data_IF_120776342372
#
_entry.id   IF_120776342372
#
_cell.length_a   1.000
_cell.length_b   1.000
_cell.length_c   1.000
_cell.angle_alpha   90.00
_cell.angle_beta   90.00
_cell.angle_gamma   90.00
#
_symmetry.space_group_name_H-M   'P 1'
#
loop_
_entity.id
_entity.type
_entity.pdbx_description
1 polymer ?
#
# COMPACT_ATOMS: atom_id res chain seq x y z
N UNK A 1 6.01 -11.04 -1.56
CA UNK A 1 6.82 -11.86 -0.43
C UNK A 1 6.26 -12.30 0.48
N UNK A 2 5.16 -11.58 1.37
CA UNK A 2 4.62 -12.02 2.48
C UNK A 2 4.03 -13.76 2.40
N UNK A 3 2.99 -13.44 0.98
CA UNK A 3 2.61 -15.58 1.15
C UNK A 3 4.09 -16.30 1.11
N UNK A 4 5.16 -15.52 0.37
CA UNK A 4 6.29 -16.51 0.17
C UNK A 4 6.26 -17.28 1.20
N UNK A 5 6.62 -16.28 2.11
CA UNK A 5 6.95 -16.60 3.72
C UNK A 5 5.85 -16.90 5.03
N UNK A 6 5.06 -17.12 5.00
CA UNK A 6 3.79 -17.46 5.31
C UNK A 6 3.29 -16.27 6.51
N UNK A 7 3.48 -15.11 5.41
CA UNK A 7 3.05 -13.88 6.29
C UNK A 7 1.86 -13.07 5.81
N UNK A 8 0.71 -12.79 6.83
CA UNK A 8 0.11 -12.56 6.55
C UNK A 8 -0.26 -10.63 5.97
N UNK A 9 -0.69 -10.57 4.64
CA UNK A 9 -0.67 -8.85 4.41
C UNK A 9 -1.68 -7.77 4.67
N UNK A 10 -1.90 -6.88 5.45
CA UNK A 10 -2.82 -6.41 5.31
C UNK A 10 -3.19 -5.22 5.01
N UNK A 11 -3.95 -4.93 3.42
CA UNK A 11 -4.23 -3.86 2.94
C UNK A 11 -5.14 -2.71 3.39
N UNK A 12 -4.88 -1.92 4.77
CA UNK A 12 -4.75 -1.12 5.07
C UNK A 12 -5.89 0.16 3.85
N UNK A 13 -6.67 1.30 4.44
CA UNK A 13 -7.09 2.09 3.64
C UNK A 13 -5.63 3.43 4.04
N UNK A 14 -5.44 4.43 2.90
CA UNK A 14 -4.75 5.50 3.14
C UNK A 14 -4.65 6.44 4.75
N UNK A 15 -3.37 6.72 5.11
CA UNK A 15 -3.23 7.52 6.58
C UNK A 15 -2.26 5.99 7.95
N UNK A 16 -1.90 6.54 8.28
CA UNK A 16 -1.02 5.56 9.25
C UNK A 16 -2.38 5.81 10.48
N UNK A 17 -3.18 6.23 10.36
CA UNK A 17 -4.62 6.50 11.59
C UNK A 17 -4.99 4.38 11.28
N UNK A 18 -5.49 4.28 9.98
CA UNK A 18 -5.31 2.82 9.83
C UNK A 18 -4.57 1.47 10.33
N UNK A 19 -2.80 1.58 9.99
CA UNK A 19 -2.24 1.33 10.18
C UNK A 19 -1.92 0.92 12.40
N UNK A 20 -2.01 2.34 12.98
CA UNK A 20 -2.07 2.75 14.21
C UNK A 20 -3.07 1.77 14.80
N UNK A 21 -4.31 1.99 14.12
CA UNK A 21 -5.41 1.26 15.02
C UNK A 21 -5.65 -0.76 14.66
N UNK A 22 -4.96 -1.08 13.60
CA UNK A 22 -4.68 -2.52 13.64
C UNK A 22 -3.60 -2.96 14.85
N UNK A 23 -2.06 -1.93 14.96
CA UNK A 23 -1.41 -2.61 15.86
C UNK A 23 -2.15 -2.01 17.57
N UNK A 24 -3.10 -1.50 17.83
CA UNK A 24 -4.25 -0.96 19.27
C UNK A 24 -4.89 -2.46 19.01
N UNK A 25 -5.51 -3.08 18.01
CA UNK A 25 -6.35 -4.08 17.85
C UNK A 25 -5.41 -5.19 18.23
N UNK A 26 -4.70 -5.70 17.89
CA UNK A 26 -3.89 -6.46 18.09
C UNK A 26 -2.92 -6.69 19.75
N UNK A 27 -2.62 -5.19 20.04
CA UNK A 27 -2.24 -5.64 21.42
C UNK A 27 -3.33 -5.23 22.18
N UNK A 28 -4.71 -5.05 21.89
CA UNK A 28 -5.53 -5.10 23.22
C UNK A 28 -6.24 -6.56 22.96
N UNK A 29 -5.49 -7.69 21.80
CA UNK A 29 -6.17 -9.30 21.60
C UNK A 29 -5.59 -9.90 22.55
N UNK A 30 -4.55 -9.39 23.18
CA UNK A 30 -3.92 -9.98 24.32
C UNK A 30 -4.45 -10.52 25.35
N UNK A 31 -4.71 -11.70 26.33
CA UNK A 31 -5.34 -12.12 27.30
C UNK A 31 -4.77 -11.65 28.66
N UNK A 32 -4.89 -11.34 29.41
CA UNK A 32 -4.19 -11.29 30.73
C UNK A 32 -3.28 -12.24 30.77
N UNK A 33 -3.57 -13.55 30.90
CA UNK A 33 -2.94 -15.03 31.12
C UNK A 33 -1.94 -14.95 30.30
N UNK A 34 -1.66 -14.12 28.76
CA UNK A 34 -0.63 -14.23 28.41
C UNK A 34 0.69 -13.28 28.71
N UNK A 35 -0.18 -12.09 29.56
CA UNK A 35 0.82 -10.95 30.44
C UNK A 35 1.30 -12.77 31.55
N UNK A 36 0.88 -13.28 31.63
CA UNK A 36 1.47 -14.17 33.03
C UNK A 36 2.34 -15.04 32.72
N UNK A 37 2.15 -15.82 32.00
CA UNK A 37 2.84 -16.63 30.68
C UNK A 37 4.42 -16.19 30.47
N UNK A 38 4.47 -14.98 30.00
CA UNK A 38 6.03 -14.27 29.41
C UNK A 38 6.34 -13.55 30.92
N UNK A 39 5.67 -13.53 32.00
CA UNK A 39 6.61 -12.72 33.14
C UNK A 39 6.31 -11.36 33.10
N UNK A 40 5.25 -11.03 32.87
CA UNK A 40 4.85 -9.67 31.99
C UNK A 40 3.77 -8.95 33.06
N UNK A 41 2.71 -9.49 33.90
CA UNK A 41 1.67 -9.64 34.95
C UNK A 41 2.13 -8.03 35.37
N UNK A 42 0.99 -7.22 35.28
CA UNK A 42 1.00 -5.54 35.69
C UNK A 42 1.62 -4.81 35.35
N UNK A 43 2.63 -5.17 34.49
CA UNK A 43 3.57 -4.02 33.43
C UNK A 43 2.85 -3.62 32.41
N UNK A 44 2.33 -2.25 31.86
CA UNK A 44 1.77 -2.02 30.91
C UNK A 44 2.67 -2.30 29.55
N UNK A 45 2.05 -3.04 28.34
CA UNK A 45 2.19 -3.56 27.03
C UNK A 45 2.98 -2.60 26.67
N UNK A 46 2.97 -1.00 26.54
CA UNK A 46 3.91 0.21 26.17
C UNK A 46 5.41 0.14 27.03
N UNK A 47 5.25 0.07 28.14
CA UNK A 47 6.34 -0.07 29.16
C UNK A 47 7.47 -1.15 28.86
N UNK A 48 6.76 -2.33 28.55
CA UNK A 48 7.47 -3.81 27.81
C UNK A 48 8.43 -3.48 27.37
N UNK A 49 9.88 -3.76 27.27
CA UNK A 49 11.03 -4.15 26.25
C UNK A 49 10.30 -5.01 25.29
N UNK A 50 11.22 -4.64 23.96
CA UNK A 50 10.71 -5.33 22.62
C UNK A 50 10.92 -6.60 22.76
N UNK A 51 11.44 -7.18 23.28
CA UNK A 51 11.90 -8.93 23.01
C UNK A 51 10.51 -9.25 23.59
N UNK A 52 9.94 -8.53 25.31
CA UNK A 52 9.00 -9.37 26.05
C UNK A 52 7.23 -8.86 25.15
N UNK A 53 7.23 -7.80 24.25
CA UNK A 53 5.99 -7.44 23.08
C UNK A 53 6.08 -8.14 22.22
N UNK A 54 7.65 -8.69 21.18
CA UNK A 54 7.68 -9.66 20.51
C UNK A 54 7.34 -10.96 20.70
N UNK A 55 7.75 -11.43 22.15
CA UNK A 55 7.59 -13.00 22.24
C UNK A 55 5.95 -13.15 23.17
N UNK A 56 5.42 -12.09 23.40
CA UNK A 56 3.57 -12.04 23.65
C UNK A 56 2.91 -12.23 22.37
N UNK A 57 2.98 -11.16 21.37
CA UNK A 57 2.59 -11.24 19.82
C UNK A 57 2.64 -12.67 19.23
N UNK A 58 4.14 -13.21 18.96
CA UNK A 58 4.49 -14.04 18.40
C UNK A 58 3.34 -15.40 18.85
N UNK A 59 3.70 -15.74 20.50
CA UNK A 59 3.01 -16.95 21.05
C UNK A 59 1.27 -16.54 20.87
N UNK A 60 0.57 -15.59 21.55
CA UNK A 60 -0.34 -15.17 22.41
C UNK A 60 -0.77 -13.98 21.57
N UNK A 61 -0.80 -13.67 19.63
CA UNK A 61 -1.39 -12.14 19.20
C UNK A 61 -0.88 -12.26 17.75
N UNK A 62 -1.00 -11.10 17.46
CA UNK A 62 -0.35 -10.87 16.02
C UNK A 62 0.97 -10.19 16.19
N UNK A 63 2.02 -10.88 15.64
CA UNK A 63 3.35 -10.15 15.52
C UNK A 63 3.43 -9.09 14.42
N UNK A 64 3.44 -7.71 14.51
CA UNK A 64 3.82 -6.71 13.38
C UNK A 64 5.05 -6.95 13.16
N UNK A 65 5.21 -7.30 11.61
CA UNK A 65 6.57 -6.91 11.19
C UNK A 65 7.21 -5.76 10.99
N UNK A 66 6.18 -4.95 9.84
CA UNK A 66 6.67 -3.80 9.62
C UNK A 66 5.13 -3.23 8.67
N UNK A 67 5.04 -1.89 9.00
CA UNK A 67 4.02 -1.26 8.15
C UNK A 67 4.30 -0.04 7.05
N UNK A 68 3.68 0.45 6.43
CA UNK A 68 4.00 1.48 6.06
C UNK A 68 3.29 2.12 4.75
N UNK A 69 3.45 3.32 3.71
CA UNK A 69 2.77 3.60 2.77
C UNK A 69 3.55 3.82 1.49
N UNK A 70 3.13 4.17 0.15
CA UNK A 70 3.28 4.50 -0.23
C UNK A 70 4.49 6.14 -0.46
N UNK A 71 3.81 6.88 0.49
CA UNK A 71 4.35 8.34 0.69
C UNK A 71 5.20 8.80 1.58
N UNK A 72 6.29 7.53 1.50
CA UNK A 72 7.86 7.40 2.29
C UNK A 72 7.52 7.50 4.40
N UNK A 73 5.81 6.95 4.16
CA UNK A 73 5.77 6.17 5.55
C UNK A 73 6.15 5.39 5.79
N UNK A 74 7.11 4.93 6.69
CA UNK A 74 7.36 3.90 7.29
C UNK A 74 7.39 3.32 8.74
N UNK A 75 6.93 2.21 9.31
CA UNK A 75 7.01 2.00 10.32
C UNK A 75 8.05 0.71 10.15
N UNK A 76 8.92 0.40 11.50
CA UNK A 76 9.87 -0.82 11.72
C UNK A 76 9.26 -1.41 13.09
N UNK A 77 8.48 -0.78 13.78
CA UNK A 77 8.48 -1.67 15.45
C UNK A 77 6.89 -1.04 15.34
N UNK A 78 6.21 -2.05 16.29
CA UNK A 78 4.68 -1.53 17.48
C UNK A 78 5.56 -0.40 18.53
N UNK A 79 6.09 0.03 18.68
CA UNK A 79 6.57 1.06 19.66
C UNK A 79 5.86 2.51 19.47
N UNK A 80 5.71 2.82 18.19
CA UNK A 80 5.14 3.84 18.34
C UNK A 80 3.39 3.76 17.43
N UNK A 81 2.14 4.59 16.91
CA UNK A 81 1.47 4.32 16.06
C UNK A 81 1.24 5.21 15.08
N UNK A 82 2.46 6.12 14.36
CA UNK A 82 2.28 6.68 13.18
C UNK A 82 3.93 6.56 13.00
N UNK A 83 4.11 7.10 11.34
CA UNK A 83 4.89 6.81 10.87
C UNK A 83 6.65 7.23 11.69
N UNK A 84 7.75 6.12 11.44
CA UNK A 84 9.04 6.63 12.56
C UNK A 84 10.40 6.68 11.13
N UNK A 85 10.73 8.10 10.84
CA UNK A 85 11.38 7.88 9.76
C UNK A 85 12.98 7.73 10.45
N UNK A 86 13.21 7.71 11.65
CA UNK A 86 14.66 7.66 12.04
C UNK A 86 14.77 5.87 12.37
N UNK A 87 13.68 5.52 12.53
CA UNK A 87 13.78 4.13 13.04
C UNK A 87 14.16 3.45 11.38
N UNK A 88 13.08 3.90 10.40
CA UNK A 88 12.96 3.59 8.91
C UNK A 88 14.30 3.04 8.24
N UNK A 89 15.48 4.84 9.12
CA UNK A 89 16.79 5.30 8.32
C UNK A 89 17.33 4.07 9.01
N UNK A 90 17.19 3.79 9.79
CA UNK A 90 18.24 2.63 10.22
C UNK A 90 17.93 1.27 10.06
N UNK A 91 16.82 0.58 9.52
CA UNK A 91 16.35 -0.19 9.08
C UNK A 91 16.94 -0.63 7.52
N UNK A 92 17.14 0.97 6.82
CA UNK A 92 18.08 0.82 5.34
C UNK A 92 19.13 0.76 5.43
N UNK A 93 19.72 1.68 6.63
CA UNK A 93 21.43 1.08 7.02
C UNK A 93 22.09 -0.26 7.39
N UNK A 94 21.03 -0.82 8.03
CA UNK A 94 21.12 -2.60 8.42
C UNK A 94 21.02 -3.00 7.17
N UNK A 95 20.50 -2.77 6.50
CA UNK A 95 20.09 -3.49 5.13
C UNK A 95 20.94 -3.66 3.99
N UNK A 96 21.36 -2.31 3.80
CA UNK A 96 22.69 -1.72 3.38
C UNK A 96 24.30 -2.13 3.43
N UNK A 97 24.31 -2.47 4.98
CA UNK A 97 25.74 -2.78 5.42
C UNK A 97 25.61 -4.31 4.96
N UNK A 98 24.63 -5.44 5.36
CA UNK A 98 24.45 -6.24 4.83
C UNK A 98 24.65 -6.77 3.65
N UNK A 99 23.78 -5.60 2.86
CA UNK A 99 24.02 -6.31 1.07
C UNK A 99 25.69 -5.96 0.93
N UNK A 100 25.94 -5.30 1.51
CA UNK A 100 27.81 -4.82 1.10
C UNK A 100 28.61 -5.73 1.56
N UNK A 101 28.59 -6.10 2.90
CA UNK A 101 29.01 -7.59 3.00
C UNK A 101 28.49 -8.70 2.51
N UNK A 102 27.26 -8.90 1.50
CA UNK A 102 27.21 -9.64 0.45
C UNK A 102 28.01 -9.52 -0.88
N UNK A 103 28.96 -8.41 -0.52
CA UNK A 103 29.67 -7.85 -2.24
C UNK A 103 28.25 -7.16 -3.00
N UNK A 104 27.45 -6.95 -2.59
CA UNK A 104 25.99 -5.92 -3.22
C UNK A 104 25.73 -4.86 -3.24
N UNK A 105 25.58 -4.02 -4.11
CA UNK A 105 24.75 -2.49 -3.93
C UNK A 105 23.13 -3.12 -3.47
N UNK A 106 22.89 -1.89 -3.11
CA UNK A 106 21.25 -1.58 -2.29
C UNK A 106 20.35 -2.33 -4.09
N UNK A 107 20.97 -1.64 -5.18
CA UNK A 107 19.98 -2.08 -6.43
C UNK A 107 20.24 -3.43 -6.83
N UNK A 108 21.42 -3.99 -7.01
CA UNK A 108 20.84 -5.41 -7.11
C UNK A 108 20.69 -6.11 -6.18
N UNK A 109 20.62 -6.13 -5.06
CA UNK A 109 19.95 -6.70 -3.62
C UNK A 109 18.06 -6.54 -4.15
N UNK A 110 17.41 -5.08 -4.57
CA UNK A 110 16.48 -5.27 -4.69
C UNK A 110 16.26 -6.27 -6.60
N UNK A 111 17.18 -5.84 -7.10
CA UNK A 111 16.89 -7.02 -8.63
C UNK A 111 17.28 -8.20 -7.94
N UNK A 112 17.46 -9.23 -7.27
CA UNK A 112 17.35 -10.44 -6.36
C UNK A 112 16.20 -10.51 -5.92
N UNK A 113 15.68 -9.72 -5.17
CA UNK A 113 13.99 -9.47 -4.75
C UNK A 113 13.10 -9.80 -6.06
N UNK A 114 12.90 -8.88 -7.02
CA UNK A 114 12.24 -8.77 -8.14
C UNK A 114 12.50 -10.31 -8.71
N UNK A 115 13.56 -10.69 -8.96
CA UNK A 115 14.33 -12.07 -9.41
C UNK A 115 13.55 -13.32 -8.34
N UNK A 116 13.57 -13.10 -7.26
CA UNK A 116 12.55 -14.12 -6.33
C UNK A 116 11.22 -13.92 -6.19
N UNK A 117 10.45 -12.85 -6.13
CA UNK A 117 9.07 -13.20 -5.81
C UNK A 117 8.51 -12.14 -6.87
N UNK A 118 8.65 -11.93 -8.27
CA UNK A 118 8.17 -11.30 -9.35
C UNK A 118 7.92 -9.67 -9.23
N UNK A 119 8.26 -9.15 -10.45
CA UNK A 119 8.79 -7.83 -10.64
C UNK A 119 7.11 -6.89 -10.39
N UNK A 120 7.41 -5.50 -9.75
CA UNK A 120 6.56 -4.65 -9.56
C UNK A 120 7.00 -3.66 -9.87
N UNK A 121 6.20 -2.49 -10.34
CA UNK A 121 6.65 -1.39 -10.91
C UNK A 121 5.36 -0.02 -10.31
N UNK A 122 5.30 0.71 -9.85
CA UNK A 122 4.36 1.60 -9.65
C UNK A 122 4.76 2.92 -10.13
N UNK A 123 3.47 3.58 -10.22
CA UNK A 123 3.92 5.18 -10.23
C UNK A 123 2.21 6.12 -9.70
N UNK A 124 2.86 7.12 -9.88
CA UNK A 124 1.72 7.88 -9.29
C UNK A 124 1.58 9.51 -10.50
N UNK A 125 0.39 9.09 -10.92
CA UNK A 125 -0.10 10.37 -11.91
C UNK A 125 -1.18 11.44 -10.77
N UNK A 126 -0.51 12.72 -10.83
CA UNK A 126 -1.29 13.78 -9.89
C UNK A 126 -2.19 14.48 -11.20
N UNK A 127 -3.49 14.61 -11.07
CA UNK A 127 -4.36 15.53 -12.29
C UNK A 127 -4.62 16.71 -11.06
N UNK A 128 -4.17 17.86 -11.20
CA UNK A 128 -4.09 18.75 -10.24
C UNK A 128 -5.40 19.93 -11.03
N UNK A 129 -6.55 20.07 -10.45
CA UNK A 129 -7.24 21.59 -11.10
C UNK A 129 -7.50 22.97 -10.19
N UNK A 130 -7.48 23.72 -10.13
CA UNK A 130 -7.13 24.97 -9.55
C UNK A 130 -8.71 26.03 -9.08
N UNK A 131 -8.26 26.08 -7.73
CA UNK A 131 -9.67 26.61 -7.49
C UNK A 131 -11.03 26.06 -7.26
N UNK A 132 -12.08 26.81 -6.51
CA UNK A 132 -13.65 26.15 -6.22
C UNK A 132 -14.10 25.08 -7.63
N UNK A 133 -13.36 26.02 -8.83
CA UNK A 133 -13.89 25.07 -9.86
C UNK A 133 -13.53 24.14 -10.03
N UNK A 134 -11.93 23.38 -9.98
CA UNK A 134 -11.45 22.59 -9.54
C UNK A 134 -11.76 21.37 -9.19
N UNK A 135 -12.23 21.98 -7.84
CA UNK A 135 -12.41 20.78 -6.70
C UNK A 135 -13.98 20.61 -7.50
N UNK A 136 -14.96 21.10 -8.00
CA UNK A 136 -15.95 19.97 -8.40
C UNK A 136 -15.38 19.22 -9.60
N UNK A 137 -14.69 19.74 -10.61
CA UNK A 137 -14.55 19.12 -11.45
C UNK A 137 -14.05 17.75 -11.10
N UNK A 138 -12.92 17.58 -10.02
CA UNK A 138 -12.57 16.58 -9.08
C UNK A 138 -13.54 15.58 -8.53
N UNK A 139 -14.74 16.07 -8.13
CA UNK A 139 -15.57 15.35 -7.65
C UNK A 139 -16.13 15.06 -8.77
N UNK A 140 -16.63 15.69 -10.02
CA UNK A 140 -17.06 14.92 -11.29
C UNK A 140 -16.66 13.99 -12.10
N UNK A 141 -14.88 13.93 -11.63
CA UNK A 141 -14.27 12.58 -11.90
C UNK A 141 -14.51 11.15 -11.63
N UNK A 142 -14.33 12.05 -10.14
CA UNK A 142 -14.86 10.79 -9.23
C UNK A 142 -16.38 10.26 -9.30
N UNK A 143 -17.24 11.26 -9.44
CA UNK A 143 -18.71 10.67 -9.60
C UNK A 143 -18.73 9.70 -10.98
N UNK A 144 -18.66 10.11 -11.73
CA UNK A 144 -18.62 10.04 -13.62
C UNK A 144 -17.53 8.53 -13.59
N UNK A 145 -16.30 8.17 -13.24
CA UNK A 145 -16.02 6.33 -12.33
C UNK A 145 -16.66 5.69 -11.91
N UNK A 146 -17.49 6.28 -11.07
CA UNK A 146 -18.55 5.64 -10.31
C UNK A 146 -19.64 5.12 -11.31
N UNK A 147 -20.42 6.32 -11.78
CA UNK A 147 -21.23 5.91 -12.75
C UNK A 147 -21.09 5.29 -13.92
N UNK A 148 -20.32 5.68 -14.46
CA UNK A 148 -19.89 5.23 -15.35
C UNK A 148 -18.45 4.80 -15.81
N UNK A 149 -17.95 3.37 -15.44
CA UNK A 149 -16.55 3.18 -14.88
C UNK A 149 -16.13 2.80 -16.30
N UNK A 150 -14.50 2.85 -16.92
CA UNK A 150 -14.08 2.45 -18.03
C UNK A 150 -14.46 0.61 -18.63
N UNK A 151 -14.86 0.20 -19.32
CA UNK A 151 -14.87 -0.90 -20.11
C UNK A 151 -13.28 -1.72 -19.91
N UNK A 152 -12.81 -0.55 -20.84
CA UNK A 152 -11.23 -0.87 -21.10
C UNK A 152 -10.52 0.09 -20.78
N UNK A 153 -9.19 0.03 -20.28
CA UNK A 153 -8.18 1.64 -20.43
C UNK A 153 -6.46 0.40 -21.44
N UNK A 154 -6.63 1.30 -22.09
CA UNK A 154 -5.04 0.91 -23.21
C UNK A 154 -5.26 -0.01 -24.13
N UNK A 155 -6.64 -0.68 -24.68
CA UNK A 155 -6.49 -1.99 -24.95
C UNK A 155 -6.87 -3.05 -24.28
N UNK A 156 -6.58 -2.69 -22.90
CA UNK A 156 -7.21 -3.75 -21.91
C UNK A 156 -8.26 -3.65 -20.98
N UNK A 157 -9.18 -4.46 -21.35
CA UNK A 157 -10.28 -4.94 -20.87
C UNK A 157 -9.91 -5.05 -19.05
N UNK A 158 -11.26 -4.01 -18.32
CA UNK A 158 -11.22 -4.36 -17.45
C UNK A 158 -11.97 -4.98 -16.44
N UNK A 159 -11.40 -6.28 -15.99
CA UNK A 159 -11.81 -7.45 -15.54
C UNK A 159 -12.84 -7.04 -14.36
N UNK A 160 -12.01 -6.40 -13.60
CA UNK A 160 -12.76 -5.90 -11.68
C UNK A 160 -12.82 -4.31 -11.71
N UNK A 161 -13.76 -4.09 -11.04
CA UNK A 161 -13.66 -2.64 -10.76
C UNK A 161 -14.16 -2.79 -9.05
N UNK A 162 -13.15 -2.24 -8.18
CA UNK A 162 -13.86 -2.21 -6.30
C UNK A 162 -14.28 -0.67 -6.22
N UNK A 163 -15.54 -0.75 -6.03
CA UNK A 163 -15.68 0.90 -5.31
C UNK A 163 -15.69 0.67 -3.88
N UNK A 164 -14.64 0.85 -2.95
CA UNK A 164 -14.83 0.79 -1.96
C UNK A 164 -15.88 2.06 -0.97
N UNK A 165 -16.82 3.02 -1.82
CA UNK A 165 -17.95 3.11 -1.19
C UNK A 165 -18.97 2.62 -0.90
N UNK A 166 -18.96 1.82 -2.00
CA UNK A 166 -20.30 0.79 -2.43
C UNK A 166 -20.20 -0.37 -1.95
N UNK A 167 -18.72 -1.31 -2.13
CA UNK A 167 -18.79 -2.39 -1.77
C UNK A 167 -18.62 -2.98 -0.61
N UNK A 168 -18.98 -3.67 0.16
CA UNK A 168 -18.56 -4.42 1.51
C UNK A 168 -17.13 -4.78 1.15
N UNK A 169 -15.47 -4.59 1.22
CA UNK A 169 -14.74 -4.79 1.30
C UNK A 169 -14.13 -5.22 2.54
N UNK A 170 -13.84 -6.53 3.05
CA UNK A 170 -13.27 -6.74 4.42
C UNK A 170 -11.54 -7.20 4.12
N UNK A 171 -10.36 -6.64 4.73
CA UNK A 171 -9.12 -6.76 4.91
C UNK A 171 -9.02 -8.72 5.50
N UNK A 172 -7.78 -8.48 5.53
CA UNK A 172 -7.52 -10.28 5.74
C UNK A 172 -7.58 -10.34 7.55
N UNK A 173 -7.86 -9.87 7.92
CA UNK A 173 -8.34 -10.14 9.21
C UNK A 173 -10.01 -10.33 9.86
N UNK A 174 -10.46 -10.00 8.57
CA UNK A 174 -11.59 -9.66 8.28
C UNK A 174 -12.51 -8.73 8.91
N UNK A 175 -12.01 -7.64 8.98
CA UNK A 175 -12.38 -6.11 9.12
C UNK A 175 -12.71 -5.47 8.13
N UNK A 176 -13.94 -4.94 8.48
CA UNK A 176 -14.65 -4.21 7.18
C UNK A 176 -14.12 -3.05 6.89
N UNK A 177 -13.45 -2.73 5.23
CA UNK A 177 -12.67 -1.64 5.48
C UNK A 177 -13.89 -0.43 5.61
N UNK A 178 -13.48 0.95 6.12
CA UNK A 178 -14.44 1.69 5.93
C UNK A 178 -14.68 2.61 4.38
N UNK A 179 -15.70 3.07 4.39
CA UNK A 179 -16.18 4.09 3.17
C UNK A 179 -15.68 4.62 2.87
N UNK A 180 -15.04 4.63 1.34
CA UNK A 180 -14.16 5.80 1.16
C UNK A 180 -14.71 6.42 -0.69
N UNK A 181 -14.42 7.29 -1.35
CA UNK A 181 -13.98 7.71 -2.39
C UNK A 181 -12.53 6.94 -3.01
N UNK A 182 -12.20 5.73 -3.16
CA UNK A 182 -11.50 4.99 -3.09
C UNK A 182 -12.13 4.06 -4.36
N UNK A 183 -11.62 4.18 -5.93
CA UNK A 183 -11.50 2.85 -6.16
C UNK A 183 -9.95 2.25 -7.31
N UNK A 184 -10.38 0.94 -7.56
CA UNK A 184 -10.13 0.03 -7.67
C UNK A 184 -10.34 -0.72 -8.98
N UNK A 185 -9.00 -0.40 -10.10
CA UNK A 185 -9.60 -1.36 -11.73
C UNK A 185 -8.55 -2.49 -11.69
N UNK A 186 -8.89 -3.92 -11.75
CA UNK A 186 -7.58 -4.51 -12.47
C UNK A 186 -8.28 -4.66 -14.12
N UNK A 187 -7.47 -4.78 -14.55
CA UNK A 187 -7.12 -5.50 -16.10
C UNK A 187 -6.81 -6.74 -16.47
N UNK A 188 -7.65 -7.21 -17.37
CA UNK A 188 -6.88 -8.88 -18.40
C UNK A 188 -5.52 -8.50 -18.16
N UNK A 189 -4.47 -7.83 -18.75
CA UNK A 189 -3.05 -7.79 -18.82
C UNK A 189 -2.03 -7.86 -17.15
N UNK A 190 -3.01 -7.66 -16.42
CA UNK A 190 -2.50 -7.43 -15.05
C UNK A 190 -2.08 -6.43 -14.84
N UNK A 191 -2.16 -5.30 -15.41
CA UNK A 191 -2.42 -4.00 -14.60
C UNK A 191 -3.20 -3.42 -13.59
N UNK A 192 -2.69 -2.79 -12.56
CA UNK A 192 -4.16 -2.18 -11.88
C UNK A 192 -3.99 -0.55 -11.64
N UNK A 193 -5.21 -0.02 -11.67
CA UNK A 193 -5.31 1.15 -11.29
C UNK A 193 -5.88 1.71 -10.10
N UNK A 194 -5.36 2.33 -8.95
CA UNK A 194 -6.37 2.96 -7.89
C UNK A 194 -6.66 4.36 -8.22
N UNK A 195 -7.65 4.86 -7.96
CA UNK A 195 -8.35 6.34 -8.08
C UNK A 195 -8.83 6.62 -6.72
N UNK A 196 -8.06 7.84 -6.57
CA UNK A 196 -8.79 8.58 -5.15
C UNK A 196 -8.71 10.16 -5.68
N UNK A 197 -9.54 11.25 -4.79
CA UNK A 197 -9.23 12.08 -4.65
C UNK A 197 -8.36 12.73 -3.47
N UNK A 198 -8.14 13.72 -3.78
CA UNK A 198 -7.38 14.66 -2.51
C UNK A 198 -7.89 15.42 -1.55
N UNK A 199 -8.21 15.16 -0.79
CA UNK A 199 -8.90 15.54 0.82
C UNK A 199 -8.64 17.15 1.05
N UNK A 200 -7.29 17.76 0.64
CA UNK A 200 -6.53 18.75 1.20
C UNK A 200 -6.18 19.80 -0.12
N UNK A 201 -6.47 19.33 -0.88
CA UNK A 201 -5.97 19.66 -2.16
C UNK A 201 -6.60 19.33 -3.60
N UNK A 202 -7.27 20.13 -4.83
CA UNK A 202 -8.10 19.77 -5.57
C UNK A 202 -7.64 19.15 -6.64
N UNK A 203 -7.11 17.77 -6.09
CA UNK A 203 -6.25 16.55 -7.21
C UNK A 203 -6.45 15.38 -6.56
N UNK A 204 -6.78 14.38 -7.93
CA UNK A 204 -7.34 13.35 -8.60
C UNK A 204 -5.76 12.75 -8.22
N UNK A 205 -5.93 11.82 -7.77
CA UNK A 205 -4.58 10.30 -7.69
C UNK A 205 -5.00 9.36 -8.37
N UNK A 206 -3.76 9.08 -9.46
CA UNK A 206 -4.45 7.73 -10.29
C UNK A 206 -2.87 6.86 -9.86
N UNK A 207 -2.86 5.83 -8.58
CA UNK A 207 -1.97 5.23 -9.01
C UNK A 207 -1.62 3.84 -9.64
N UNK A 208 -0.71 3.48 -10.53
CA UNK A 208 -0.75 3.00 -11.94
C UNK A 208 0.54 1.80 -10.96
N UNK A 209 -0.31 0.49 -11.05
CA UNK A 209 0.49 -0.86 -10.33
C UNK A 209 0.62 -1.73 -11.73
N UNK A 210 1.85 -1.54 -12.37
CA UNK A 210 2.46 -2.68 -13.69
C UNK A 210 3.34 -3.87 -12.61
N UNK A 211 3.22 -5.01 -13.41
CA UNK A 211 3.98 -6.01 -13.12
C UNK A 211 3.78 -6.77 -14.45
N UNK A 212 5.40 -7.04 -14.67
CA UNK A 212 5.39 -7.79 -16.11
C UNK A 212 6.45 -9.56 -15.43
N UNK A 213 6.01 -10.72 -16.37
CA UNK A 213 6.43 -11.92 -16.20
C UNK A 213 7.44 -11.91 -16.92
N UNK A 214 8.05 -11.08 -17.92
CA UNK A 214 9.16 -10.92 -18.26
C UNK A 214 10.33 -12.14 -17.72
N UNK A 215 11.15 -12.88 -17.94
CA UNK A 215 12.17 -13.47 -17.56
C UNK A 215 13.30 -12.74 -17.41
N UNK A 216 13.51 -11.69 -18.17
CA UNK A 216 14.34 -10.70 -18.39
C UNK A 216 13.86 -9.26 -17.90
N UNK A 217 14.65 -9.35 -16.03
CA UNK A 217 14.47 -8.68 -15.47
C UNK A 217 14.77 -7.10 -16.37
N UNK A 218 15.52 -6.88 -16.61
CA UNK A 218 16.09 -5.91 -18.00
C UNK A 218 14.87 -4.60 -18.69
N UNK A 219 14.42 -5.99 -19.20
CA UNK A 219 13.22 -6.23 -20.19
C UNK A 219 12.09 -5.98 -19.61
N UNK A 220 11.75 -6.25 -18.46
CA UNK A 220 10.59 -6.23 -17.62
C UNK A 220 9.98 -4.82 -16.70
N UNK A 221 11.67 -4.30 -16.50
CA UNK A 221 11.64 -3.00 -16.15
C UNK A 221 11.51 -2.04 -17.25
N UNK A 222 11.91 -2.03 -18.65
CA UNK A 222 11.76 -1.24 -19.52
C UNK A 222 10.23 -1.13 -20.00
N UNK A 223 9.31 -2.59 -20.43
CA UNK A 223 8.30 -2.67 -20.80
C UNK A 223 7.44 -1.86 -19.57
N UNK A 224 7.49 -2.53 -18.61
CA UNK A 224 6.80 -1.68 -17.57
C UNK A 224 6.98 -0.13 -17.36
N UNK A 225 7.69 0.36 -17.39
CA UNK A 225 8.03 1.79 -17.76
C UNK A 225 7.71 2.23 -18.49
N UNK A 226 7.43 1.95 -20.02
CA UNK A 226 6.82 2.36 -21.26
C UNK A 226 4.99 2.10 -20.88
N UNK A 227 4.93 0.95 -20.49
CA UNK A 227 3.34 0.66 -20.27
C UNK A 227 2.40 2.08 -19.04
N UNK A 228 3.39 1.89 -18.28
CA UNK A 228 3.23 3.41 -17.07
C UNK A 228 3.00 4.53 -18.11
N UNK A 229 3.84 4.68 -18.59
CA UNK A 229 3.92 6.24 -19.20
C UNK A 229 2.92 6.24 -20.08
N UNK A 230 2.15 5.33 -21.57
CA UNK A 230 1.24 5.00 -21.66
C UNK A 230 -0.01 5.23 -20.81
N UNK A 231 -0.24 4.33 -19.89
CA UNK A 231 -1.27 4.54 -18.61
C UNK A 231 -1.60 5.67 -18.19
N UNK A 232 -0.23 6.79 -17.68
CA UNK A 232 -0.23 7.95 -17.10
C UNK A 232 -1.36 8.96 -18.43
N UNK A 233 -0.92 9.27 -20.10
CA UNK A 233 -1.24 9.44 -20.81
C UNK A 233 -2.84 9.74 -21.07
N UNK A 234 -3.37 8.61 -21.10
CA UNK A 234 -4.53 8.22 -21.02
C UNK A 234 -5.80 8.51 -20.06
N UNK A 235 -4.75 8.05 -18.79
CA UNK A 235 -5.53 8.64 -17.69
C UNK A 235 -5.72 10.03 -17.71
N UNK A 236 -4.66 10.89 -17.94
CA UNK A 236 -4.84 12.00 -17.61
C UNK A 236 -6.14 12.55 -19.07
N UNK A 237 -6.35 12.26 -19.78
CA UNK A 237 -7.15 12.74 -20.72
C UNK A 237 -8.47 12.05 -20.70
N UNK A 238 -8.67 10.91 -20.16
CA UNK A 238 -9.97 10.46 -19.54
C UNK A 238 -10.37 11.13 -18.48
N UNK A 239 -9.56 11.34 -17.54
CA UNK A 239 -9.78 12.72 -16.94
C UNK A 239 -10.07 14.09 -17.02
N UNK A 240 -9.53 14.52 -17.73
CA UNK A 240 -9.95 15.54 -18.90
C UNK A 240 -10.64 15.68 -19.06
N UNK A 241 -11.45 14.94 -19.97
CA UNK A 241 -12.84 14.67 -20.40
C UNK A 241 -14.14 14.32 -19.45
N UNK A 242 -13.65 14.01 -18.34
CA UNK A 242 -14.84 13.74 -17.19
C UNK A 242 -14.81 15.01 -16.70
N UNK A 243 -13.95 15.51 -16.69
CA UNK A 243 -14.18 17.39 -15.82
C UNK A 243 -14.82 17.94 -16.50
N UNK A 244 -14.87 17.90 -17.90
CA UNK A 244 -15.75 18.72 -18.71
C UNK A 244 -17.18 18.80 -19.18
N UNK A 245 -17.38 17.41 -18.85
CA UNK A 245 -18.57 16.45 -19.71
C UNK A 245 -19.86 17.04 -18.80
#
# INVERSE_FOLDING_TARGET
>A
IAAANGVNCVNALTGFKWIGAKLQKYQLSLKPEAFEAEGCAGTPYAKLPWKKRAALQLKHGTFFVTGGEESYGYLGSDCVRDKDGNAAVLMIIEMASWAKAKGMNIAEYLDSIYKKYGFYSESLLNVVLEGAAGAAQIRKILTSLRENPPKEILGSKVVEFKDFGRDTIKDCDGDVIPKEDFYFFSLENGMKIAVRGSGTEPKCKFYIFASNGNPDLAKAKAEAAAAIEAAKAFLKEDAMKRANA
#
